data_IF_500316187235
#
_entry.id   IF_500316187235
#
_cell.length_a   1.000
_cell.length_b   1.000
_cell.length_c   1.000
_cell.angle_alpha   90.00
_cell.angle_beta   90.00
_cell.angle_gamma   90.00
#
_symmetry.space_group_name_H-M   'P 1'
#
loop_
_entity.id
_entity.type
_entity.pdbx_description
1 polymer ?
#
# COMPACT_ATOMS: atom_id res chain seq x y z
N UNK A 1 9.93 -19.10 -12.21
CA UNK A 1 10.61 -17.55 -12.31
C UNK A 1 10.08 -17.09 -11.02
N UNK A 2 10.97 -17.30 -10.55
CA UNK A 2 11.17 -16.55 -9.55
C UNK A 2 10.82 -14.81 -9.71
N UNK A 3 9.48 -14.11 -9.09
CA UNK A 3 9.57 -13.05 -9.31
C UNK A 3 9.85 -12.12 -9.00
N UNK A 4 10.72 -10.91 -9.88
CA UNK A 4 11.87 -10.53 -9.96
C UNK A 4 11.73 -9.13 -8.40
N UNK A 5 10.52 -8.55 -8.23
CA UNK A 5 9.87 -7.93 -7.79
C UNK A 5 9.76 -8.16 -6.45
N UNK A 6 9.45 -9.34 -6.13
CA UNK A 6 9.16 -10.38 -4.83
C UNK A 6 10.81 -10.65 -4.03
N UNK A 7 11.53 -10.98 -5.05
CA UNK A 7 13.23 -10.72 -4.28
C UNK A 7 13.17 -9.13 -3.67
N UNK A 8 12.79 -8.23 -4.85
CA UNK A 8 13.70 -6.68 -4.44
C UNK A 8 12.56 -6.31 -3.17
N UNK A 9 11.44 -6.93 -2.86
CA UNK A 9 10.73 -6.69 -2.10
C UNK A 9 11.27 -6.79 -0.47
N UNK A 10 11.98 -8.46 -1.23
CA UNK A 10 12.04 -9.23 0.47
C UNK A 10 13.56 -8.24 0.95
N UNK A 11 14.39 -8.30 0.12
CA UNK A 11 15.68 -7.91 -0.05
C UNK A 11 15.49 -6.16 0.48
N UNK A 12 14.99 -5.25 -0.05
CA UNK A 12 14.55 -4.03 0.56
C UNK A 12 14.34 -3.63 2.18
N UNK A 13 15.56 -2.46 2.42
CA UNK A 13 14.85 -2.39 4.09
C UNK A 13 13.77 -0.86 3.98
N UNK A 14 13.13 -1.20 4.59
CA UNK A 14 11.47 -0.63 4.91
C UNK A 14 11.71 0.89 6.51
N UNK A 15 11.60 1.40 5.80
CA UNK A 15 12.11 3.07 7.09
C UNK A 15 10.64 3.71 6.70
N UNK A 16 9.61 3.53 7.88
CA UNK A 16 8.27 3.90 7.75
C UNK A 16 9.24 5.41 8.35
N UNK A 17 8.56 6.84 7.43
CA UNK A 17 8.98 8.10 7.71
C UNK A 17 7.77 8.52 8.87
N UNK A 18 8.18 9.20 9.87
CA UNK A 18 7.56 9.96 11.20
C UNK A 18 6.41 10.88 10.50
N UNK A 19 4.83 10.78 10.28
CA UNK A 19 3.79 11.40 9.94
C UNK A 19 3.06 10.43 8.76
N UNK A 20 3.98 9.86 7.90
CA UNK A 20 3.37 9.01 6.98
C UNK A 20 1.81 8.01 7.54
N UNK A 21 1.65 7.84 8.52
CA UNK A 21 0.74 7.04 9.00
C UNK A 21 -0.60 7.81 8.96
N UNK A 22 -0.50 9.12 9.48
CA UNK A 22 -1.67 9.88 9.97
C UNK A 22 -1.86 10.69 8.55
N UNK A 23 -0.84 11.01 7.66
CA UNK A 23 -1.23 11.40 5.87
C UNK A 23 -2.00 10.19 5.66
N UNK A 24 -1.66 8.99 5.99
CA UNK A 24 -2.51 7.63 5.13
C UNK A 24 -3.99 7.61 5.70
N UNK A 25 -3.76 7.86 7.03
CA UNK A 25 -5.39 7.49 7.71
C UNK A 25 -6.24 9.33 7.28
N UNK A 26 -5.52 10.37 7.28
CA UNK A 26 -6.37 11.21 6.86
C UNK A 26 -6.62 10.99 5.49
N UNK A 27 -6.12 10.44 4.44
CA UNK A 27 -6.13 10.02 2.77
C UNK A 27 -7.41 8.94 3.30
N UNK A 28 -7.40 7.98 3.88
CA UNK A 28 -8.65 7.03 3.41
C UNK A 28 -9.86 7.59 4.47
N UNK A 29 -9.71 8.26 5.61
CA UNK A 29 -10.94 9.49 6.18
C UNK A 29 -11.51 9.95 5.43
N UNK A 30 -10.77 10.53 4.17
CA UNK A 30 -11.92 11.45 2.83
C UNK A 30 -12.26 10.98 1.73
N UNK A 31 -12.51 9.30 2.02
CA UNK A 31 -12.97 8.91 0.87
C UNK A 31 -14.48 8.32 1.32
N UNK A 32 -15.55 8.49 1.12
CA UNK A 32 -16.88 8.25 1.28
C UNK A 32 -17.34 6.88 1.39
N UNK A 33 -16.81 5.96 0.38
CA UNK A 33 -17.11 4.43 0.22
C UNK A 33 -16.22 3.52 0.89
N UNK A 34 -15.07 3.91 1.88
CA UNK A 34 -14.94 3.15 2.44
C UNK A 34 -15.74 3.26 4.15
N UNK A 35 -16.01 1.67 4.42
CA UNK A 35 -16.54 1.08 5.51
C UNK A 35 -15.54 1.56 7.03
N UNK A 36 -14.33 1.14 6.56
CA UNK A 36 -14.05 1.08 7.65
C UNK A 36 -12.17 0.13 7.24
N UNK A 37 -11.61 0.96 7.97
CA UNK A 37 -9.41 0.63 7.50
C UNK A 37 -8.87 0.39 8.95
N UNK A 38 -7.46 -0.01 8.96
CA UNK A 38 -6.72 -0.32 9.61
C UNK A 38 -5.05 -0.31 9.27
N UNK A 39 -4.39 0.08 10.07
CA UNK A 39 -3.07 0.46 9.29
C UNK A 39 -2.16 0.05 10.70
N UNK A 40 -1.13 -0.94 10.16
CA UNK A 40 -0.47 -1.05 11.46
C UNK A 40 1.40 -1.75 10.68
N UNK A 41 2.03 -0.84 11.03
CA UNK A 41 3.52 -1.55 10.53
C UNK A 41 3.71 -3.34 11.85
N UNK A 42 4.25 -3.78 10.94
CA UNK A 42 5.31 -5.35 11.56
C UNK A 42 6.54 -4.73 11.78
N UNK A 43 7.02 -6.00 12.57
CA UNK A 43 8.50 -6.32 13.02
C UNK A 43 9.22 -5.89 11.99
N UNK A 44 9.13 -6.17 10.84
CA UNK A 44 10.11 -5.73 9.51
C UNK A 44 9.92 -4.05 8.84
N UNK A 45 9.01 -3.31 9.35
CA UNK A 45 8.45 -1.99 9.36
C UNK A 45 7.71 -2.03 7.87
N UNK A 46 7.07 -2.83 7.44
CA UNK A 46 6.08 -2.93 6.58
C UNK A 46 4.86 -2.55 7.04
N UNK A 47 3.92 -1.66 6.35
CA UNK A 47 2.88 -0.98 6.82
C UNK A 47 1.98 -1.71 6.03
N UNK A 48 0.78 -2.26 7.14
CA UNK A 48 -0.37 -3.12 6.53
C UNK A 48 -1.20 -2.40 6.62
N UNK A 49 -2.17 -2.27 5.52
CA UNK A 49 -3.19 -1.46 5.16
C UNK A 49 -4.35 -2.18 4.99
N UNK A 50 -4.83 -2.22 5.93
CA UNK A 50 -6.75 -2.83 5.57
C UNK A 50 -7.75 -2.03 5.25
N UNK A 51 -8.66 -1.96 3.99
CA UNK A 51 -9.62 -1.14 3.90
C UNK A 51 -10.48 -2.18 3.45
N UNK A 52 -11.53 -1.84 4.16
CA UNK A 52 -13.12 -2.62 4.07
C UNK A 52 -13.90 -1.49 3.39
N UNK A 53 -14.30 -1.82 1.93
CA UNK A 53 -15.39 -1.09 1.22
C UNK A 53 -16.77 -1.29 2.01
N UNK A 54 -17.81 0.02 1.82
CA UNK A 54 -19.26 -0.47 1.93
C UNK A 54 -19.65 -1.36 0.72
N UNK A 55 -19.08 -1.38 -1.00
CA UNK A 55 -19.93 -2.25 -2.09
C UNK A 55 -18.05 -2.69 -2.88
N UNK A 56 -17.63 -3.77 -2.73
CA UNK A 56 -16.32 -3.91 -3.51
C UNK A 56 -17.06 -4.19 -4.74
N UNK A 57 -15.69 -3.22 -5.75
CA UNK A 57 -15.70 -3.89 -6.92
C UNK A 57 -14.17 -3.26 -7.04
N UNK A 58 -13.50 -4.52 -8.28
CA UNK A 58 -12.17 -4.25 -8.77
C UNK A 58 -11.89 -2.83 -9.14
N UNK A 59 -12.90 -2.22 -9.62
CA UNK A 59 -12.30 -0.92 -10.26
C UNK A 59 -12.32 -0.09 -9.29
N UNK A 60 -12.81 -0.24 -8.51
CA UNK A 60 -12.93 0.54 -7.03
C UNK A 60 -11.58 0.51 -6.10
N UNK A 61 -11.42 -0.72 -5.81
CA UNK A 61 -10.69 -1.04 -5.40
C UNK A 61 -9.06 -0.56 -5.72
N UNK A 62 -8.98 -0.52 -6.86
CA UNK A 62 -8.21 -0.07 -8.13
C UNK A 62 -7.85 1.14 -7.99
N UNK A 63 -8.87 1.99 -7.87
CA UNK A 63 -8.88 3.47 -7.82
C UNK A 63 -8.81 3.84 -6.38
N UNK A 64 -8.46 3.22 -5.32
CA UNK A 64 -7.98 3.91 -3.59
C UNK A 64 -6.42 3.54 -4.18
N UNK A 65 -6.71 2.26 -4.74
CA UNK A 65 -4.87 1.66 -4.50
C UNK A 65 -4.19 3.07 -5.26
N UNK A 66 -4.57 3.19 -6.51
CA UNK A 66 -3.54 4.28 -7.45
C UNK A 66 -3.82 5.71 -6.83
N UNK A 67 -5.02 5.77 -6.56
CA UNK A 67 -4.67 7.46 -5.38
C UNK A 67 -3.84 7.28 -4.47
N UNK A 68 -3.53 6.44 -3.59
CA UNK A 68 -3.03 5.89 -1.92
C UNK A 68 -1.29 6.43 -3.16
N UNK A 69 -1.12 5.35 -4.52
CA UNK A 69 0.17 5.40 -5.08
C UNK A 69 0.25 6.86 -4.90
N UNK A 70 -0.46 7.19 -5.46
CA UNK A 70 -0.09 8.66 -5.88
C UNK A 70 -0.27 9.81 -4.76
N UNK A 71 -0.05 9.93 -3.96
CA UNK A 71 -0.52 10.43 -2.78
C UNK A 71 0.90 10.50 -1.45
N UNK A 72 1.35 8.99 -1.67
CA UNK A 72 2.51 8.52 -1.36
C UNK A 72 3.55 8.52 -1.96
N UNK A 73 3.67 8.41 -3.53
CA UNK A 73 4.70 7.37 -4.01
C UNK A 73 5.63 8.65 -4.27
N UNK A 74 6.92 8.18 -4.26
CA UNK A 74 8.65 8.84 -4.27
C UNK A 74 8.59 9.31 -5.74
N UNK A 75 9.72 9.73 -6.41
CA UNK A 75 9.78 9.74 -7.55
C UNK A 75 10.67 8.81 -8.32
N UNK A 76 11.69 8.02 -7.33
CA UNK A 76 12.38 6.93 -8.26
C UNK A 76 11.92 6.13 -8.04
N UNK A 77 11.82 5.30 -7.07
CA UNK A 77 10.76 3.32 -7.17
C UNK A 77 9.25 3.65 -6.48
N UNK A 78 8.86 3.62 -7.56
CA UNK A 78 7.11 3.12 -7.19
C UNK A 78 7.15 1.76 -7.97
N UNK A 79 6.68 1.17 -7.08
CA UNK A 79 6.51 -0.24 -8.09
C UNK A 79 5.56 -1.15 -7.18
N UNK A 80 4.81 -1.39 -8.06
CA UNK A 80 3.61 -2.86 -6.77
C UNK A 80 3.25 -3.56 -7.78
N UNK A 81 2.97 -5.22 -7.17
CA UNK A 81 1.96 -6.21 -7.87
C UNK A 81 0.76 -5.91 -7.11
N UNK A 82 -0.16 -6.97 -7.68
CA UNK A 82 -1.79 -7.34 -7.59
C UNK A 82 -1.54 -8.62 -7.52
N UNK A 83 -2.24 -9.01 -6.66
CA UNK A 83 -2.78 -10.62 -6.72
C UNK A 83 -4.15 -10.56 -5.96
N UNK A 84 -5.14 -10.66 -7.50
CA UNK A 84 -6.97 -10.51 -7.43
C UNK A 84 -7.09 -11.65 -6.97
N UNK A 85 -8.00 -11.19 -5.75
CA UNK A 85 -8.72 -12.69 -5.27
C UNK A 85 -10.36 -12.47 -5.24
N UNK A 86 -11.02 -13.28 -5.24
CA UNK A 86 -12.71 -12.99 -5.57
C UNK A 86 -12.98 -12.24 -4.31
N UNK A 87 -13.85 -11.14 -4.42
CA UNK A 87 -14.43 -10.02 -3.39
C UNK A 87 -13.06 -9.12 -2.74
N UNK A 88 -11.65 -9.30 -3.21
CA UNK A 88 -10.65 -9.04 -1.84
C UNK A 88 -9.67 -8.58 -3.61
N UNK A 89 -8.79 -7.49 -2.90
CA UNK A 89 -7.51 -7.43 -4.02
C UNK A 89 -6.38 -7.21 -2.93
N UNK A 90 -5.30 -7.90 -3.14
CA UNK A 90 -4.05 -7.63 -1.88
C UNK A 90 -3.05 -7.27 -3.47
N UNK A 91 -2.22 -6.15 -2.63
CA UNK A 91 -0.77 -5.32 -3.06
C UNK A 91 0.31 -5.15 -2.72
N UNK A 92 1.07 -5.31 -2.97
CA UNK A 92 2.77 -5.44 -2.74
C UNK A 92 3.06 -4.01 -2.68
N UNK A 93 3.23 -3.37 -2.38
CA UNK A 93 3.47 -1.95 -2.53
C UNK A 93 5.23 -1.43 -2.34
N UNK A 94 6.21 -0.88 -2.79
CA UNK A 94 7.39 -0.36 -3.23
C UNK A 94 7.91 0.49 -3.21
N UNK A 95 8.01 1.79 -2.47
CA UNK A 95 8.30 3.06 -2.90
C UNK A 95 9.76 3.80 -2.61
N UNK A 96 10.71 4.14 -3.02
CA UNK A 96 11.93 4.61 -2.11
C UNK A 96 12.49 6.36 -2.88
N UNK A 97 12.75 7.33 -1.91
CA UNK A 97 13.26 8.42 -2.25
C UNK A 97 14.97 7.87 -2.67
N UNK A 98 15.55 8.82 -2.94
CA UNK A 98 16.68 8.47 -2.96
C UNK A 98 17.67 8.68 -2.30
N UNK A 99 18.69 8.13 -1.58
CA UNK A 99 19.14 7.26 -0.40
C UNK A 99 18.86 7.37 0.83
N UNK A 100 17.71 6.56 0.99
CA UNK A 100 17.09 6.59 1.84
C UNK A 100 16.51 5.11 1.85
N UNK A 101 16.10 4.16 2.56
CA UNK A 101 15.30 3.06 2.63
C UNK A 101 14.31 2.95 2.31
N UNK A 102 13.80 2.36 1.66
CA UNK A 102 12.48 2.31 1.25
C UNK A 102 11.19 2.44 1.86
N UNK A 103 10.10 2.28 1.15
CA UNK A 103 8.95 2.19 1.94
C UNK A 103 8.33 0.84 1.91
N UNK A 104 7.99 -0.13 2.13
CA UNK A 104 6.81 -1.23 2.30
C UNK A 104 5.82 -1.31 2.58
N UNK A 105 4.75 -1.58 1.55
CA UNK A 105 3.67 -1.60 1.99
C UNK A 105 2.48 -2.84 1.59
N UNK A 106 1.34 -3.45 2.49
CA UNK A 106 0.51 -4.59 1.96
C UNK A 106 -0.69 -3.43 2.29
N UNK A 107 -1.23 -3.60 0.81
CA UNK A 107 -2.39 -3.29 0.87
C UNK A 107 -3.24 -4.06 0.74
N UNK A 108 -4.52 -4.56 0.97
CA UNK A 108 -5.66 -4.94 1.15
C UNK A 108 -7.02 -4.53 1.28
N UNK A 109 -7.60 -4.85 0.22
CA UNK A 109 -9.00 -4.24 -0.20
C UNK A 109 -10.32 -4.95 -0.40
N UNK A 110 -11.05 -5.30 0.45
CA UNK A 110 -12.47 -6.08 0.45
C UNK A 110 -13.50 -5.35 0.90
#
# INVERSE_FOLDING_TARGET
MENKFLKLFDESSSHIELGMSKDIQAFLEGEEDIQSFDIKADEKEIVNINIKLHNFSDTFAKKIFMDLVNFVGYNRINLFICDNLPAKVKYLYLTALQDTDGIKMKVTIE
#
